data_IF_689546304269
#
_entry.id   IF_689546304269
#
_cell.length_a   1.000
_cell.length_b   1.000
_cell.length_c   1.000
_cell.angle_alpha   90.00
_cell.angle_beta   90.00
_cell.angle_gamma   90.00
#
_symmetry.space_group_name_H-M   'P 1'
#
loop_
_entity.id
_entity.type
_entity.pdbx_description
1 polymer ?
#
# COMPACT_ATOMS: atom_id res chain seq x y z
N UNK A 1 -35.85 -63.53 -9.41
CA UNK A 1 -35.41 -62.39 -7.99
C UNK A 1 -34.22 -61.99 -9.56
N UNK A 2 -34.95 -60.64 -9.50
CA UNK A 2 -34.28 -59.51 -9.70
C UNK A 2 -32.38 -59.51 -10.74
N UNK A 3 -32.18 -59.09 -12.07
CA UNK A 3 -31.72 -59.01 -12.40
C UNK A 3 -31.25 -57.51 -12.51
N UNK A 4 -29.97 -57.13 -11.12
CA UNK A 4 -29.47 -55.77 -11.36
C UNK A 4 -28.70 -55.31 -12.49
N UNK A 5 -28.94 -54.73 -13.56
CA UNK A 5 -28.23 -54.31 -14.30
C UNK A 5 -28.07 -53.18 -13.73
N UNK A 6 -25.95 -52.57 -13.63
CA UNK A 6 -25.59 -51.90 -13.12
C UNK A 6 -25.07 -50.82 -13.98
N UNK A 7 -25.60 -49.72 -14.12
CA UNK A 7 -25.50 -48.42 -15.12
C UNK A 7 -24.48 -48.42 -14.59
N UNK A 8 -23.21 -47.82 -15.62
CA UNK A 8 -21.93 -47.63 -15.19
C UNK A 8 -22.17 -45.59 -15.37
N UNK A 9 -22.89 -45.12 -14.95
CA UNK A 9 -22.50 -43.46 -14.91
C UNK A 9 -20.95 -43.11 -15.37
N UNK A 10 -20.70 -43.01 -16.72
CA UNK A 10 -19.50 -42.06 -17.04
C UNK A 10 -19.49 -40.81 -16.55
N UNK A 11 -19.03 -40.36 -15.55
CA UNK A 11 -18.82 -38.83 -15.71
C UNK A 11 -17.17 -38.63 -16.26
N UNK A 12 -17.58 -38.23 -17.21
CA UNK A 12 -16.36 -37.51 -17.85
C UNK A 12 -16.16 -35.87 -17.75
N UNK A 13 -15.56 -35.54 -17.49
CA UNK A 13 -15.60 -34.24 -17.21
C UNK A 13 -14.46 -33.91 -16.67
N UNK A 14 -12.82 -34.11 -16.74
CA UNK A 14 -11.85 -33.03 -16.89
C UNK A 14 -10.65 -33.62 -17.79
N UNK A 15 -11.20 -32.57 -18.62
CA UNK A 15 -9.55 -33.34 -19.92
C UNK A 15 -8.42 -31.94 -19.80
N UNK A 16 -7.71 -32.40 -20.29
CA UNK A 16 -6.35 -31.47 -20.05
C UNK A 16 -7.22 -30.03 -20.91
N UNK A 17 -7.72 -30.23 -22.11
CA UNK A 17 -7.98 -29.18 -22.70
C UNK A 17 -9.10 -28.41 -21.60
N UNK A 18 -10.15 -28.47 -21.06
CA UNK A 18 -10.60 -27.70 -20.27
C UNK A 18 -9.89 -27.13 -18.60
N UNK A 19 -8.69 -27.87 -18.05
CA UNK A 19 -8.02 -27.14 -17.35
C UNK A 19 -6.82 -26.16 -18.03
N UNK A 20 -6.49 -26.15 -19.28
CA UNK A 20 -5.77 -25.67 -20.33
C UNK A 20 -6.66 -23.78 -20.46
N UNK A 21 -8.03 -23.90 -20.92
CA UNK A 21 -8.84 -23.20 -21.09
C UNK A 21 -9.20 -21.92 -19.75
N UNK A 22 -9.19 -22.76 -18.56
CA UNK A 22 -9.11 -22.26 -17.42
C UNK A 22 -8.14 -21.70 -17.21
N UNK A 23 -7.12 -22.30 -17.06
CA UNK A 23 -5.50 -20.98 -16.80
C UNK A 23 -5.48 -20.17 -17.61
N UNK A 24 -5.61 -19.89 -18.98
CA UNK A 24 -5.80 -19.02 -19.79
C UNK A 24 -6.64 -17.67 -19.03
N UNK A 25 -7.68 -17.90 -19.05
CA UNK A 25 -9.01 -17.46 -18.55
C UNK A 25 -8.10 -16.76 -17.20
N UNK A 26 -7.65 -17.59 -15.79
CA UNK A 26 -7.32 -17.05 -14.72
C UNK A 26 -6.00 -16.25 -15.08
N UNK A 27 -5.41 -16.62 -16.08
CA UNK A 27 -4.04 -15.20 -16.41
C UNK A 27 -4.43 -13.94 -17.08
N UNK A 28 -5.57 -13.86 -17.78
CA UNK A 28 -5.88 -12.54 -18.35
C UNK A 28 -6.70 -12.14 -17.38
N UNK A 29 -7.26 -12.16 -16.22
CA UNK A 29 -7.86 -11.83 -14.98
C UNK A 29 -6.50 -11.54 -14.09
N UNK A 30 -5.72 -11.93 -13.76
CA UNK A 30 -4.36 -11.48 -13.12
C UNK A 30 -3.92 -10.17 -13.70
N UNK A 31 -3.53 -10.57 -14.80
CA UNK A 31 -3.34 -9.18 -15.76
C UNK A 31 -3.35 -8.05 -15.81
N UNK A 32 -5.29 -7.89 -15.51
CA UNK A 32 -6.14 -6.71 -15.55
C UNK A 32 -6.18 -6.85 -13.75
N UNK A 33 -6.46 -7.24 -12.80
CA UNK A 33 -6.18 -7.14 -11.65
C UNK A 33 -4.58 -6.71 -10.66
N UNK A 34 -3.69 -7.29 -11.54
CA UNK A 34 -2.25 -6.39 -10.90
C UNK A 34 -1.94 -5.23 -11.19
N UNK A 35 -2.54 -4.53 -11.97
CA UNK A 35 -1.87 -3.12 -11.98
C UNK A 35 -3.41 -1.98 -11.59
N UNK A 36 -4.15 -3.10 -10.96
CA UNK A 36 -5.36 -2.21 -10.24
C UNK A 36 -4.93 -1.74 -8.66
N UNK A 37 -3.85 -3.55 -8.38
CA UNK A 37 -4.04 -3.43 -6.85
C UNK A 37 -2.62 -2.48 -6.51
N UNK A 38 -1.37 -2.56 -7.52
CA UNK A 38 -0.58 -1.82 -7.52
C UNK A 38 -0.35 -0.39 -7.54
N UNK A 39 -1.54 -0.01 -8.20
CA UNK A 39 -1.94 1.66 -8.46
C UNK A 39 -2.98 2.18 -7.00
N UNK A 40 -3.49 1.42 -7.20
CA UNK A 40 -4.31 1.46 -5.10
C UNK A 40 -3.28 1.90 -3.98
N UNK A 41 -2.32 0.93 -3.87
CA UNK A 41 -1.26 0.72 -2.83
C UNK A 41 -0.72 2.08 -3.01
N UNK A 42 -0.23 2.75 -4.38
CA UNK A 42 0.98 3.43 -4.43
C UNK A 42 0.26 4.87 -4.62
N UNK A 43 -0.86 5.24 -5.11
CA UNK A 43 -2.24 5.85 -4.24
C UNK A 43 -2.25 5.74 -3.06
N UNK A 44 -2.64 5.58 -2.06
CA UNK A 44 -2.78 5.01 -0.83
C UNK A 44 -1.72 5.42 -0.11
N UNK A 45 -0.57 5.12 -0.22
CA UNK A 45 0.88 5.58 0.76
C UNK A 45 0.91 7.13 -0.05
N UNK A 46 0.95 7.51 -1.28
CA UNK A 46 0.97 8.99 -1.61
C UNK A 46 0.08 9.89 -0.60
N UNK A 47 -0.87 9.47 -0.21
CA UNK A 47 -2.19 10.32 0.48
C UNK A 47 -1.25 10.34 1.39
N UNK A 48 -1.18 9.07 2.25
CA UNK A 48 -0.52 8.91 3.58
C UNK A 48 0.43 9.22 3.76
N UNK A 49 1.40 9.96 2.64
CA UNK A 49 2.71 10.78 2.86
C UNK A 49 2.09 11.89 3.01
N UNK A 50 1.27 12.94 2.09
CA UNK A 50 0.60 14.27 2.59
C UNK A 50 0.55 14.40 3.53
N UNK A 51 -0.64 13.74 4.13
CA UNK A 51 -1.21 13.50 5.33
C UNK A 51 0.21 13.82 6.49
N UNK A 52 1.14 12.79 6.45
CA UNK A 52 2.52 13.06 7.82
C UNK A 52 2.87 13.77 7.29
N UNK A 53 3.13 14.94 6.17
CA UNK A 53 3.43 16.20 6.01
C UNK A 53 2.53 17.41 6.45
N UNK A 54 1.60 17.44 6.62
CA UNK A 54 0.56 18.34 7.15
C UNK A 54 1.11 18.32 8.84
N UNK A 55 0.63 16.96 9.26
CA UNK A 55 0.56 16.19 10.26
C UNK A 55 2.39 17.02 11.30
N UNK A 56 3.11 17.04 10.29
CA UNK A 56 4.30 17.35 10.56
C UNK A 56 4.54 18.98 10.65
N UNK A 57 3.82 19.57 9.56
CA UNK A 57 3.87 20.85 9.62
C UNK A 57 3.12 21.51 11.10
N UNK A 58 2.23 21.04 11.45
CA UNK A 58 1.31 21.28 12.56
C UNK A 58 2.17 21.22 13.97
N UNK A 59 3.05 19.97 13.94
CA UNK A 59 3.84 19.85 15.17
C UNK A 59 5.31 20.91 15.00
N UNK A 60 6.06 21.38 14.08
CA UNK A 60 7.16 22.64 13.49
C UNK A 60 6.41 23.76 14.04
N UNK A 61 4.83 24.08 13.89
CA UNK A 61 4.42 25.18 14.49
C UNK A 61 4.36 25.16 16.00
N UNK A 62 3.74 23.95 16.17
CA UNK A 62 3.53 23.70 17.65
C UNK A 62 5.11 23.92 18.64
N UNK A 63 5.93 23.57 18.02
CA UNK A 63 7.69 24.06 18.54
C UNK A 63 8.01 24.98 18.39
N UNK A 64 7.41 26.03 17.49
CA UNK A 64 7.89 27.56 17.36
C UNK A 64 6.81 28.43 18.11
N UNK A 65 5.96 27.50 18.74
CA UNK A 65 5.31 28.28 19.81
C UNK A 65 5.91 28.23 21.37
N UNK A 66 6.16 27.12 21.49
CA UNK A 66 6.68 26.98 22.63
C UNK A 66 8.17 27.20 23.37
N UNK A 67 8.87 26.88 22.10
CA UNK A 67 10.60 27.51 21.82
C UNK A 67 10.62 28.85 21.24
N UNK A 68 10.22 29.82 21.08
CA UNK A 68 9.65 30.46 20.23
C UNK A 68 10.95 30.97 19.20
N UNK A 69 11.05 29.71 18.50
CA UNK A 69 12.19 29.81 17.57
C UNK A 69 11.45 27.88 16.72
N UNK A 70 11.87 28.29 15.46
CA UNK A 70 11.50 27.40 14.67
C UNK A 70 12.42 25.77 14.51
N UNK A 71 12.34 24.52 14.33
CA UNK A 71 13.19 23.68 14.61
C UNK A 71 13.92 23.41 13.28
N UNK A 72 15.44 23.45 13.43
CA UNK A 72 16.82 23.67 12.48
C UNK A 72 15.74 22.23 11.06
N UNK A 73 15.87 21.11 11.78
CA UNK A 73 15.57 19.54 11.18
C UNK A 73 14.25 19.14 11.95
N UNK A 74 14.13 17.73 10.94
CA UNK A 74 12.88 17.44 11.38
C UNK A 74 13.16 16.10 12.74
N UNK A 75 14.57 16.37 12.94
CA UNK A 75 15.16 15.13 13.77
C UNK A 75 14.83 16.35 15.38
N UNK A 76 15.15 17.69 15.71
CA UNK A 76 14.46 18.26 16.33
C UNK A 76 12.80 17.96 17.23
N UNK A 77 11.91 17.56 16.07
CA UNK A 77 10.92 17.05 16.55
C UNK A 77 10.87 15.57 17.41
N UNK A 78 11.90 15.12 16.30
CA UNK A 78 12.11 13.80 16.99
C UNK A 78 12.40 13.11 18.91
N UNK A 79 13.63 14.59 18.94
CA UNK A 79 14.14 14.48 19.95
C UNK A 79 13.43 15.02 21.36
N UNK A 80 12.28 15.81 20.93
CA UNK A 80 11.74 16.53 21.56
C UNK A 80 10.55 15.73 21.86
N UNK A 81 9.52 14.74 21.48
CA UNK A 81 9.20 13.66 21.43
C UNK A 81 7.54 14.51 20.94
N UNK A 82 7.93 15.48 19.79
CA UNK A 82 6.88 16.03 18.81
C UNK A 82 5.80 14.85 18.25
N UNK A 83 7.05 14.23 17.69
CA UNK A 83 6.88 13.36 16.45
C UNK A 83 7.10 11.90 16.34
N UNK A 84 6.59 10.80 16.29
CA UNK A 84 7.19 9.19 16.47
C UNK A 84 8.19 8.73 15.21
N UNK A 85 7.84 9.54 14.11
CA UNK A 85 8.56 9.18 13.22
C UNK A 85 8.37 10.46 11.76
N UNK A 86 9.61 10.43 11.00
CA UNK A 86 9.78 11.57 10.23
C UNK A 86 10.12 10.92 8.97
N UNK A 87 9.55 9.68 8.62
CA UNK A 87 9.53 8.78 7.13
C UNK A 87 7.36 8.67 6.83
N UNK A 88 7.44 8.17 5.34
CA UNK A 88 6.04 8.10 4.77
C UNK A 88 6.16 6.78 5.03
N UNK A 89 4.69 5.94 4.72
CA UNK A 89 4.56 4.76 4.72
C UNK A 89 4.84 4.23 3.75
N UNK A 90 5.93 4.75 2.46
CA UNK A 90 6.63 3.70 1.54
C UNK A 90 8.16 4.02 2.45
N UNK A 91 8.29 4.48 2.97
CA UNK A 91 9.91 4.46 3.38
C UNK A 91 10.49 5.78 2.70
N UNK A 92 10.27 6.63 2.16
CA UNK A 92 11.13 7.81 2.19
C UNK A 92 10.95 9.11 2.91
N UNK A 93 11.96 9.01 3.32
CA UNK A 93 12.50 10.52 4.50
C UNK A 93 12.15 11.26 3.67
N UNK A 94 11.53 12.53 4.63
CA UNK A 94 11.09 14.04 4.67
C UNK A 94 12.14 14.65 5.53
N UNK A 95 12.42 15.54 4.44
CA UNK A 95 13.67 16.30 5.11
C UNK A 95 12.73 17.86 5.38
N UNK A 96 13.29 18.77 6.25
CA UNK A 96 12.68 20.57 6.66
C UNK A 96 14.03 21.39 5.82
N UNK A 97 13.33 21.84 4.50
CA UNK A 97 14.21 22.79 3.94
C UNK A 97 13.68 24.62 3.70
N UNK A 98 14.15 25.15 5.49
CA UNK A 98 13.26 26.38 5.19
C UNK A 98 11.83 26.22 6.06
N UNK A 99 10.89 25.86 5.15
CA UNK A 99 9.21 26.24 5.22
C UNK A 99 8.41 25.39 4.69
N UNK A 100 9.28 24.51 4.03
CA UNK A 100 9.01 23.33 2.87
C UNK A 100 9.25 21.84 3.66
N UNK A 101 8.32 21.05 3.74
CA UNK A 101 8.71 19.53 4.22
C UNK A 101 8.58 18.59 3.16
N UNK A 102 9.73 18.23 2.37
CA UNK A 102 9.67 17.46 0.78
C UNK A 102 10.23 16.34 1.23
N UNK A 103 9.98 15.46 0.07
CA UNK A 103 10.52 14.30 0.26
C UNK A 103 11.75 14.03 -0.37
N UNK A 104 12.51 13.72 0.35
CA UNK A 104 14.44 13.14 -0.31
C UNK A 104 13.94 12.15 -1.01
N UNK A 105 13.60 12.48 -2.61
CA UNK A 105 14.02 11.76 -3.60
C UNK A 105 15.15 11.30 -3.81
#
# INVERSE_FOLDING_TARGET
MKKIIRTLKSESAFTLIEMMIVLVIISILLLIVLPNLTKNQEMASNKGCDATIELLKTQVVAYEIEHNKRPTSLNDLQTENYVKSVTCPDGTSLTLNGDEITRDE
#
